data_IF_716612512955
#
_entry.id   IF_716612512955
#
_cell.length_a   1.000
_cell.length_b   1.000
_cell.length_c   1.000
_cell.angle_alpha   90.00
_cell.angle_beta   90.00
_cell.angle_gamma   90.00
#
_symmetry.space_group_name_H-M   'P 1'
#
loop_
_entity.id
_entity.type
_entity.pdbx_description
1 polymer ?
#
# COMPACT_ATOMS: atom_id res chain seq x y z
N UNK A 1 -0.10 35.12 -25.57
CA UNK A 1 0.58 33.50 -25.81
C UNK A 1 -0.72 32.60 -26.18
N UNK A 2 -0.76 32.80 -27.48
CA UNK A 2 -1.88 31.61 -27.66
C UNK A 2 -1.31 30.44 -27.39
N UNK A 3 -2.46 29.67 -26.48
CA UNK A 3 -2.32 28.40 -26.18
C UNK A 3 -2.16 27.42 -27.28
N UNK A 4 -1.61 26.02 -27.78
CA UNK A 4 -2.51 24.99 -28.75
C UNK A 4 -3.47 24.67 -28.29
N UNK A 5 -4.13 24.92 -29.24
CA UNK A 5 -5.66 23.64 -29.50
C UNK A 5 -5.77 22.31 -29.30
N UNK A 6 -4.43 21.79 -28.90
CA UNK A 6 -4.50 20.65 -28.30
C UNK A 6 -4.59 20.29 -27.05
N UNK A 7 -5.57 19.49 -26.79
CA UNK A 7 -5.98 19.44 -24.87
C UNK A 7 -5.07 19.04 -24.05
N UNK A 8 -4.18 19.68 -23.29
CA UNK A 8 -3.09 19.08 -22.40
C UNK A 8 -4.06 18.34 -21.27
N UNK A 9 -3.33 17.31 -21.00
CA UNK A 9 -3.88 16.58 -20.19
C UNK A 9 -4.20 17.15 -18.76
N UNK A 10 -5.03 16.96 -18.06
CA UNK A 10 -5.57 17.97 -17.05
C UNK A 10 -4.93 17.08 -15.69
N UNK A 11 -3.99 17.18 -14.41
CA UNK A 11 -3.97 16.11 -13.47
C UNK A 11 -5.27 15.81 -13.11
N UNK A 12 -5.20 14.45 -13.28
CA UNK A 12 -6.83 13.55 -13.14
C UNK A 12 -7.24 12.74 -14.27
N UNK A 13 -6.36 13.15 -15.54
CA UNK A 13 -7.17 12.53 -16.55
C UNK A 13 -6.22 11.22 -16.96
N UNK A 14 -6.48 9.88 -16.48
CA UNK A 14 -5.80 9.06 -16.38
C UNK A 14 -4.47 8.50 -17.93
N UNK A 15 -5.34 9.20 -18.78
CA UNK A 15 -4.70 9.19 -20.32
C UNK A 15 -3.85 9.93 -20.55
N UNK A 16 -3.50 11.00 -19.64
CA UNK A 16 -2.69 12.12 -19.94
C UNK A 16 -1.22 11.91 -19.23
N UNK A 17 -1.27 11.24 -18.29
CA UNK A 17 -0.05 10.88 -17.99
C UNK A 17 0.40 9.83 -17.10
N UNK A 18 1.15 9.24 -17.37
CA UNK A 18 1.83 7.49 -17.18
C UNK A 18 1.71 7.68 -15.55
N UNK A 19 0.95 6.68 -14.53
CA UNK A 19 1.53 6.73 -13.23
C UNK A 19 3.32 6.45 -12.54
N UNK A 20 3.72 5.88 -13.65
CA UNK A 20 5.21 5.63 -13.56
C UNK A 20 5.96 7.34 -13.56
N UNK A 21 5.56 7.84 -14.19
CA UNK A 21 6.07 9.52 -14.09
C UNK A 21 5.80 10.51 -13.15
N UNK A 22 4.78 10.24 -12.50
CA UNK A 22 4.29 10.85 -11.27
C UNK A 22 5.04 11.38 -10.05
N UNK A 23 5.94 10.53 -10.39
CA UNK A 23 6.89 10.82 -9.12
C UNK A 23 8.20 11.72 -9.48
N UNK A 24 8.70 11.50 -10.85
CA UNK A 24 9.80 12.22 -11.53
C UNK A 24 9.18 13.53 -11.37
N UNK A 25 7.52 13.60 -11.53
CA UNK A 25 7.43 15.08 -12.14
C UNK A 25 6.49 15.84 -10.95
N UNK A 26 6.27 14.98 -9.71
CA UNK A 26 5.93 15.99 -8.35
C UNK A 26 6.84 16.88 -7.78
N UNK A 27 8.35 17.29 -8.11
CA UNK A 27 8.91 18.29 -7.90
C UNK A 27 8.71 19.83 -9.00
N UNK A 28 8.61 19.47 -9.84
CA UNK A 28 8.12 19.82 -10.97
C UNK A 28 6.98 20.61 -10.68
N UNK A 29 6.15 19.39 -10.10
CA UNK A 29 4.90 20.78 -9.95
C UNK A 29 4.69 21.25 -8.63
N UNK A 30 5.72 20.69 -8.06
CA UNK A 30 5.57 21.49 -6.25
C UNK A 30 6.41 23.03 -6.94
N UNK A 31 7.48 23.10 -7.51
CA UNK A 31 8.39 24.51 -8.16
C UNK A 31 7.47 25.50 -8.36
N UNK A 32 6.05 24.85 -9.64
CA UNK A 32 5.12 25.36 -10.31
C UNK A 32 4.17 26.05 -9.09
N UNK A 33 4.06 25.17 -8.22
CA UNK A 33 3.31 25.97 -6.87
C UNK A 33 3.54 26.85 -6.06
N UNK A 34 5.21 26.43 -5.74
CA UNK A 34 5.56 27.97 -4.64
C UNK A 34 5.74 28.60 -6.07
N UNK A 35 5.79 28.98 -6.81
CA UNK A 35 6.13 29.92 -7.95
C UNK A 35 4.66 30.59 -8.13
N UNK A 36 3.52 29.99 -8.25
CA UNK A 36 2.14 30.46 -8.24
C UNK A 36 2.07 30.85 -6.70
N UNK A 37 2.08 30.51 -5.92
CA UNK A 37 1.78 30.88 -4.28
C UNK A 37 2.42 32.50 -3.95
N UNK A 38 4.01 32.48 -4.60
CA UNK A 38 4.35 33.64 -4.56
C UNK A 38 4.02 34.58 -5.19
N UNK A 39 3.31 34.43 -6.59
CA UNK A 39 3.14 35.25 -7.68
C UNK A 39 1.07 36.07 -7.34
N UNK A 40 0.90 34.70 -7.08
CA UNK A 40 -1.13 34.93 -6.86
C UNK A 40 -1.65 34.84 -5.46
N UNK A 41 -0.92 34.33 -4.79
CA UNK A 41 -1.54 34.33 -3.37
C UNK A 41 -2.10 33.05 -3.01
N UNK A 42 -2.64 32.48 -1.91
CA UNK A 42 -3.19 31.40 -2.00
C UNK A 42 -4.54 31.28 -2.25
N UNK A 43 -5.03 30.16 -2.70
CA UNK A 43 -6.11 30.24 -3.36
C UNK A 43 -6.27 30.32 -4.32
N UNK A 44 -5.41 30.27 -5.06
CA UNK A 44 -5.31 30.21 -6.68
C UNK A 44 -5.81 28.91 -7.50
N UNK A 45 -5.51 27.90 -6.79
CA UNK A 45 -6.17 26.79 -7.44
C UNK A 45 -7.36 25.95 -7.28
N UNK A 46 -7.70 25.64 -8.61
CA UNK A 46 -8.92 24.82 -8.91
C UNK A 46 -8.47 23.58 -9.47
N UNK A 47 -9.87 23.16 -9.24
CA UNK A 47 -9.38 21.71 -9.63
C UNK A 47 -9.57 21.61 -11.22
N UNK A 48 -8.52 21.17 -12.05
CA UNK A 48 -8.39 21.43 -13.57
C UNK A 48 -7.31 22.48 -13.77
N UNK A 49 -6.87 23.29 -12.87
CA UNK A 49 -6.12 24.54 -12.82
C UNK A 49 -4.84 23.95 -13.76
N UNK A 50 -4.03 22.34 -12.91
CA UNK A 50 -3.11 21.93 -13.14
C UNK A 50 -2.67 21.61 -14.32
N UNK A 51 -1.90 21.45 -15.18
CA UNK A 51 -1.95 20.55 -16.52
C UNK A 51 -0.41 20.56 -16.62
N UNK A 52 -0.24 19.49 -17.24
CA UNK A 52 1.17 18.52 -17.29
C UNK A 52 1.66 18.83 -18.88
N UNK A 53 2.49 19.24 -19.41
CA UNK A 53 3.21 19.43 -21.00
C UNK A 53 4.21 18.57 -21.14
N UNK A 54 4.33 17.43 -21.81
CA UNK A 54 5.67 16.55 -22.00
C UNK A 54 6.91 17.49 -22.31
N UNK A 55 6.68 18.69 -22.73
CA UNK A 55 7.93 19.68 -23.25
C UNK A 55 8.31 20.34 -22.27
N UNK A 56 7.42 21.21 -21.40
CA UNK A 56 7.11 22.06 -20.49
C UNK A 56 6.87 21.89 -19.15
N UNK A 57 6.71 20.58 -19.21
CA UNK A 57 6.55 20.14 -17.68
C UNK A 57 4.93 20.66 -17.13
N UNK A 58 5.11 20.79 -15.53
CA UNK A 58 3.62 21.39 -14.81
C UNK A 58 3.29 22.69 -15.18
N UNK A 59 2.10 22.66 -15.71
CA UNK A 59 1.90 24.47 -16.12
C UNK A 59 0.22 24.59 -14.99
N UNK A 60 0.02 25.68 -14.80
CA UNK A 60 -1.07 26.26 -13.75
C UNK A 60 -1.87 27.08 -15.00
N UNK A 61 -2.90 26.93 -15.56
CA UNK A 61 -3.96 27.41 -16.24
C UNK A 61 -4.61 28.78 -15.14
N UNK A 62 -3.60 29.82 -15.62
CA UNK A 62 -4.56 30.95 -15.15
C UNK A 62 -5.21 31.22 -15.94
N UNK A 63 -6.76 30.76 -15.38
CA UNK A 63 -8.16 31.19 -15.93
C UNK A 63 -8.24 32.03 -15.09
N UNK A 64 -9.00 33.20 -15.02
CA UNK A 64 -9.52 33.83 -13.53
C UNK A 64 -10.91 33.54 -13.94
N UNK A 65 -11.55 33.55 -12.91
CA UNK A 65 -12.99 33.03 -12.54
C UNK A 65 -13.57 33.37 -13.28
N UNK A 66 -14.23 33.38 -14.80
CA UNK A 66 -15.31 33.79 -15.08
C UNK A 66 -16.19 34.75 -15.13
N UNK A 67 -16.17 36.26 -14.70
CA UNK A 67 -16.84 37.29 -14.01
C UNK A 67 -16.94 37.90 -12.53
N UNK A 68 -15.60 37.46 -12.23
CA UNK A 68 -15.21 38.37 -10.69
C UNK A 68 -14.45 39.23 -11.08
N UNK A 69 -14.52 40.55 -10.69
CA UNK A 69 -13.50 41.50 -10.48
C UNK A 69 -13.64 41.30 -8.83
N UNK A 70 -13.00 40.00 -8.27
CA UNK A 70 -12.39 39.44 -7.32
C UNK A 70 -11.28 40.36 -6.68
N UNK A 71 -11.04 40.79 -5.75
CA UNK A 71 -9.74 41.25 -5.15
C UNK A 71 -9.28 39.80 -4.82
N UNK A 72 -7.98 39.98 -4.87
CA UNK A 72 -6.79 38.72 -4.29
C UNK A 72 -7.03 38.07 -2.90
N UNK A 73 -7.36 36.54 -2.96
CA UNK A 73 -8.25 35.87 -1.54
C UNK A 73 -7.26 36.09 -0.74
N UNK A 74 -7.84 36.83 0.37
CA UNK A 74 -6.46 36.69 1.62
C UNK A 74 -5.96 35.47 2.00
N UNK A 75 -4.44 35.64 2.29
CA UNK A 75 -3.53 35.02 3.04
C UNK A 75 -4.73 34.32 3.86
N UNK A 76 -5.06 32.89 3.97
CA UNK A 76 -5.93 32.04 5.06
C UNK A 76 -5.64 30.74 5.20
N UNK A 77 -5.49 30.17 6.28
CA UNK A 77 -5.56 28.96 6.56
C UNK A 77 -6.37 27.78 5.40
N UNK A 78 -7.90 28.59 5.45
CA UNK A 78 -8.57 28.20 4.23
C UNK A 78 -8.19 28.27 2.67
N UNK A 79 -7.35 29.00 2.71
CA UNK A 79 -7.28 29.38 0.97
C UNK A 79 -6.08 28.36 0.88
N UNK A 80 -5.02 27.98 1.84
CA UNK A 80 -4.43 27.14 1.36
C UNK A 80 -4.76 25.33 1.40
N UNK A 81 -5.72 25.34 2.37
CA UNK A 81 -6.16 23.87 2.50
C UNK A 81 -7.13 24.19 1.38
N UNK A 82 -7.40 24.69 0.45
CA UNK A 82 -8.09 24.56 -1.14
C UNK A 82 -7.48 24.43 -1.76
N UNK A 83 -6.08 24.96 -1.70
CA UNK A 83 -5.21 24.91 -3.04
C UNK A 83 -4.62 23.21 -3.13
N UNK A 84 -3.96 22.75 -1.56
CA UNK A 84 -3.91 21.51 -1.15
C UNK A 84 -4.69 20.23 -1.46
N UNK A 85 -5.99 20.69 -1.28
CA UNK A 85 -7.09 19.84 -1.66
C UNK A 85 -7.21 19.67 -3.04
N UNK A 86 -6.56 20.64 -4.19
CA UNK A 86 -6.86 20.52 -5.45
C UNK A 86 -6.09 20.01 -6.08
N UNK A 87 -4.48 19.64 -5.39
CA UNK A 87 -3.59 18.90 -5.67
C UNK A 87 -3.43 17.42 -5.39
N UNK A 88 -4.14 17.38 -4.35
CA UNK A 88 -4.68 15.92 -3.99
C UNK A 88 -5.88 15.22 -4.90
N UNK A 89 -6.90 15.86 -4.93
CA UNK A 89 -8.05 15.50 -6.10
C UNK A 89 -7.47 15.30 -6.88
N UNK A 90 -6.45 15.72 -7.68
CA UNK A 90 -6.03 15.58 -8.98
C UNK A 90 -5.12 14.40 -8.94
N UNK A 91 -4.04 14.25 -8.17
CA UNK A 91 -3.54 13.25 -7.86
C UNK A 91 -4.14 11.76 -7.58
N UNK A 92 -5.25 11.94 -6.43
CA UNK A 92 -5.72 10.76 -6.68
C UNK A 92 -6.84 10.27 -7.71
N UNK A 93 -7.47 10.96 -8.43
CA UNK A 93 -8.33 11.20 -9.26
C UNK A 93 -7.00 10.18 -10.57
N UNK A 94 -5.96 10.97 -10.95
CA UNK A 94 -5.17 10.06 -11.57
C UNK A 94 -4.77 8.78 -11.11
N UNK A 95 -4.41 8.03 -10.14
CA UNK A 95 -4.22 6.90 -9.87
C UNK A 95 -5.82 6.16 -10.06
N UNK A 96 -6.73 6.69 -9.29
CA UNK A 96 -7.90 5.94 -9.21
C UNK A 96 -8.79 6.24 -10.53
N UNK A 97 -8.63 7.10 -11.35
CA UNK A 97 -9.67 7.38 -12.30
C UNK A 97 -10.74 8.18 -11.81
N UNK A 98 -10.82 8.76 -10.59
CA UNK A 98 -12.20 9.29 -9.80
C UNK A 98 -11.79 10.20 -8.88
N UNK A 99 -12.21 11.01 -8.84
CA UNK A 99 -11.63 12.11 -7.74
C UNK A 99 -12.66 11.37 -6.01
N UNK A 100 -11.43 11.51 -5.06
CA UNK A 100 -12.28 11.48 -3.78
C UNK A 100 -13.24 12.62 -3.15
N UNK A 101 -13.86 12.15 -2.67
CA UNK A 101 -15.47 12.88 -1.97
C UNK A 101 -14.66 13.41 -1.19
N UNK A 102 -13.80 13.03 -0.06
CA UNK A 102 -13.80 13.24 1.27
C UNK A 102 -12.06 12.60 1.87
N UNK A 103 -11.64 13.68 2.76
CA UNK A 103 -10.36 12.82 3.26
C UNK A 103 -10.31 11.48 3.55
N UNK A 104 -11.29 10.92 3.77
CA UNK A 104 -11.18 9.26 3.91
C UNK A 104 -11.25 8.37 2.80
N UNK A 105 -12.41 9.00 1.98
CA UNK A 105 -12.31 8.62 0.42
C UNK A 105 -10.89 8.41 -0.35
N UNK A 106 -9.85 9.61 0.21
CA UNK A 106 -8.62 9.43 -0.53
C UNK A 106 -7.45 8.95 -0.04
N UNK A 107 -7.81 7.88 1.42
CA UNK A 107 -6.67 6.83 1.76
C UNK A 107 -7.07 5.40 1.22
N UNK A 108 -8.70 6.05 1.20
CA UNK A 108 -9.15 3.96 0.64
C UNK A 108 -9.36 4.04 -0.70
N UNK A 109 -9.17 4.85 -1.81
CA UNK A 109 -8.79 5.13 -2.93
C UNK A 109 -7.11 4.78 -3.30
N UNK A 110 -6.35 5.08 -2.39
CA UNK A 110 -4.92 4.82 -2.64
C UNK A 110 -4.47 3.52 -2.28
N UNK A 111 -5.34 2.92 -1.29
CA UNK A 111 -5.26 1.70 -0.69
C UNK A 111 -5.59 0.54 -1.44
N UNK A 112 -7.43 0.94 -2.61
CA UNK A 112 -7.87 0.05 -2.74
C UNK A 112 -6.46 -0.17 -3.97
N UNK A 113 -5.95 1.15 -4.64
CA UNK A 113 -5.23 0.92 -6.40
C UNK A 113 -3.39 0.67 -5.79
N UNK A 114 -3.32 0.10 -4.34
CA UNK A 114 -2.07 0.15 -4.44
C UNK A 114 -1.14 -0.97 -4.73
N UNK A 115 0.51 -0.64 -5.39
CA UNK A 115 0.71 -1.03 -6.65
C UNK A 115 0.55 -0.77 -7.91
N UNK A 116 -0.73 -0.36 -7.72
CA UNK A 116 -0.69 0.26 -9.46
C UNK A 116 0.08 1.81 -9.55
N UNK A 117 0.46 2.41 -9.02
CA UNK A 117 0.86 3.88 -8.69
C UNK A 117 1.97 4.05 -8.16
N UNK A 118 3.07 4.66 -8.35
CA UNK A 118 4.51 4.94 -7.28
C UNK A 118 4.70 4.36 -6.47
N UNK A 119 5.47 3.71 -5.72
CA UNK A 119 5.92 4.11 -4.38
C UNK A 119 5.82 5.36 -3.79
N UNK A 120 5.20 5.37 -2.38
CA UNK A 120 5.20 6.72 -2.00
C UNK A 120 4.52 7.53 -2.22
N UNK A 121 3.76 7.24 -3.09
CA UNK A 121 3.00 8.64 -3.20
C UNK A 121 1.80 8.90 -2.23
N UNK A 122 1.39 7.78 -1.48
CA UNK A 122 0.69 7.90 -0.76
C UNK A 122 1.23 8.82 0.42
N UNK A 123 2.44 8.73 0.91
CA UNK A 123 3.48 9.65 1.64
C UNK A 123 3.57 10.60 1.31
N UNK A 124 3.31 11.13 0.15
CA UNK A 124 3.67 12.62 -0.39
C UNK A 124 2.48 13.13 -0.76
N UNK A 125 1.05 12.50 -0.81
CA UNK A 125 -0.28 13.01 -0.49
C UNK A 125 -0.66 13.65 0.91
N UNK A 126 0.13 12.18 1.76
CA UNK A 126 0.46 13.04 3.20
C UNK A 126 1.14 13.92 3.52
N UNK A 127 2.15 14.35 3.38
CA UNK A 127 3.05 15.29 3.54
C UNK A 127 2.30 16.60 3.02
N UNK A 128 1.37 16.80 1.83
CA UNK A 128 0.32 17.73 0.99
C UNK A 128 -0.20 18.03 2.80
N UNK A 129 -1.09 16.80 2.90
CA UNK A 129 -2.28 17.15 3.58
C UNK A 129 -2.19 18.09 5.07
N UNK A 130 -0.61 17.22 5.59
CA UNK A 130 -0.50 18.21 7.13
C UNK A 130 0.41 19.50 6.15
N UNK A 131 0.87 20.10 5.33
CA UNK A 131 0.87 21.33 4.84
C UNK A 131 2.61 21.17 5.27
N UNK A 132 3.05 20.07 4.62
CA UNK A 132 4.90 19.80 4.56
C UNK A 132 5.10 19.24 3.73
N UNK A 133 6.73 20.21 3.39
CA UNK A 133 7.26 20.06 1.88
C UNK A 133 7.41 18.15 1.20
N UNK A 134 7.08 18.03 0.37
CA UNK A 134 7.04 16.77 -0.45
C UNK A 134 8.37 16.23 -0.83
N UNK A 135 9.14 17.25 -0.85
CA UNK A 135 10.39 17.06 -1.61
C UNK A 135 11.32 16.32 -0.95
N UNK A 136 11.33 16.02 0.26
CA UNK A 136 12.12 14.92 1.17
C UNK A 136 11.78 13.82 0.80
N UNK A 137 10.34 13.52 0.61
CA UNK A 137 10.04 12.32 0.66
C UNK A 137 10.01 12.00 -0.79
N UNK A 138 9.91 12.62 -1.92
CA UNK A 138 10.57 12.45 -3.04
C UNK A 138 11.73 11.43 -3.25
N UNK A 139 12.65 12.85 -2.81
CA UNK A 139 13.94 12.32 -2.75
C UNK A 139 14.36 11.05 -1.98
N UNK A 140 14.09 10.76 -0.77
CA UNK A 140 13.76 9.61 -0.26
C UNK A 140 13.34 8.19 -0.72
N UNK A 141 12.59 8.17 -1.72
CA UNK A 141 11.84 7.63 -2.49
C UNK A 141 12.74 6.90 -3.37
N UNK A 142 13.25 8.51 -4.12
CA UNK A 142 14.52 7.93 -5.26
C UNK A 142 15.41 7.58 -4.47
N UNK A 143 15.97 7.62 -3.83
CA UNK A 143 17.36 7.67 -3.19
C UNK A 143 17.30 5.88 -2.90
N UNK A 144 16.33 5.30 -2.72
CA UNK A 144 16.00 3.83 -2.67
C UNK A 144 16.52 3.13 -3.68
N UNK A 145 17.22 3.70 -4.75
CA UNK A 145 17.26 3.04 -6.13
C UNK A 145 18.88 2.31 -5.89
N UNK A 146 19.46 2.78 -5.09
CA UNK A 146 21.13 2.60 -4.88
C UNK A 146 21.75 1.18 -4.61
N UNK A 147 21.12 0.26 -4.07
CA UNK A 147 21.22 -1.04 -3.24
C UNK A 147 22.42 -1.43 -2.63
N UNK A 148 22.31 -0.68 -1.30
CA UNK A 148 23.34 -1.15 -0.53
C UNK A 148 22.96 -2.69 0.15
N UNK A 149 24.38 -3.42 0.60
CA UNK A 149 24.14 -4.76 0.97
C UNK A 149 23.27 -4.55 2.02
N UNK A 150 22.11 -5.38 2.13
CA UNK A 150 21.76 -5.26 3.60
C UNK A 150 21.42 -6.29 4.28
N UNK A 151 21.20 -6.94 5.07
CA UNK A 151 20.54 -8.02 6.06
C UNK A 151 18.95 -8.18 6.54
N UNK A 152 18.24 -9.01 6.70
CA UNK A 152 16.89 -9.31 7.15
C UNK A 152 17.23 -9.52 8.77
N UNK A 153 16.37 -8.72 9.35
CA UNK A 153 15.76 -9.83 10.59
C UNK A 153 14.07 -9.98 10.78
N UNK A 154 14.13 -11.20 10.38
CA UNK A 154 12.70 -10.93 10.72
C UNK A 154 12.26 -10.99 12.11
N UNK A 155 11.02 -11.06 12.33
CA UNK A 155 10.00 -11.12 13.67
C UNK A 155 8.03 -11.45 13.05
N UNK A 156 7.53 -12.47 13.60
CA UNK A 156 6.39 -12.90 13.75
C UNK A 156 5.84 -12.91 15.13
N UNK A 157 4.48 -12.26 15.19
CA UNK A 157 3.39 -12.59 16.31
C UNK A 157 2.13 -12.54 15.66
N UNK A 158 1.44 -13.83 16.15
CA UNK A 158 0.11 -14.01 15.69
C UNK A 158 -0.98 -14.33 17.16
N UNK A 159 -2.04 -14.19 17.06
CA UNK A 159 -3.22 -14.59 18.27
C UNK A 159 -4.09 -15.32 17.68
N UNK A 160 -5.17 -16.22 17.93
CA UNK A 160 -6.29 -16.49 18.08
C UNK A 160 -7.37 -15.62 17.71
N UNK A 161 -8.16 -15.20 17.05
CA UNK A 161 -9.44 -14.40 17.25
C UNK A 161 -10.49 -14.77 17.90
N UNK A 162 -10.84 -14.31 18.39
CA UNK A 162 -12.37 -14.56 19.97
C UNK A 162 -13.45 -15.10 19.21
N UNK A 163 -13.77 -14.97 17.58
CA UNK A 163 -14.72 -15.97 16.76
C UNK A 163 -14.37 -16.97 16.36
N UNK A 164 -12.45 -17.51 16.27
CA UNK A 164 -12.15 -18.75 15.97
C UNK A 164 -12.04 -19.37 17.19
N UNK A 165 -11.96 -19.05 18.34
CA UNK A 165 -11.15 -19.93 19.43
C UNK A 165 -12.43 -20.90 19.99
N UNK A 166 -12.55 -22.07 19.00
CA UNK A 166 -13.51 -23.38 19.96
C UNK A 166 -13.02 -24.52 20.75
N UNK A 167 -11.24 -24.16 21.41
CA UNK A 167 -10.62 -24.59 22.19
C UNK A 167 -9.68 -25.44 21.14
N UNK A 168 -9.33 -25.56 20.00
CA UNK A 168 -8.88 -26.61 19.78
C UNK A 168 -7.29 -26.26 18.98
N UNK A 169 -6.34 -25.96 19.32
CA UNK A 169 -4.95 -25.38 19.56
C UNK A 169 -4.73 -25.51 17.93
N UNK A 170 -4.65 -26.46 17.48
CA UNK A 170 -4.52 -27.14 16.24
C UNK A 170 -5.39 -26.11 14.90
N UNK A 171 -6.64 -25.95 15.40
CA UNK A 171 -7.47 -25.68 13.98
C UNK A 171 -7.85 -24.10 14.34
N UNK A 172 -8.25 -23.68 15.80
CA UNK A 172 -8.50 -22.22 15.68
C UNK A 172 -7.64 -20.96 15.29
N UNK A 173 -6.14 -21.44 15.01
CA UNK A 173 -5.55 -20.43 14.18
C UNK A 173 -5.42 -20.94 12.57
N UNK A 174 -6.18 -19.65 12.08
CA UNK A 174 -6.63 -20.27 10.90
C UNK A 174 -5.27 -19.96 9.36
N UNK A 175 -4.36 -18.44 10.48
CA UNK A 175 -3.33 -17.81 9.68
C UNK A 175 -2.14 -19.05 10.12
N UNK A 176 -1.34 -19.23 8.63
CA UNK A 176 0.08 -19.78 8.76
C UNK A 176 1.17 -18.99 8.12
N UNK A 177 2.36 -19.07 8.66
CA UNK A 177 3.59 -18.03 7.64
C UNK A 177 5.05 -18.42 7.56
N UNK A 178 5.50 -18.57 7.00
CA UNK A 178 7.09 -18.89 6.56
C UNK A 178 7.90 -17.74 6.74
N UNK A 179 9.33 -17.83 6.98
CA UNK A 179 10.55 -17.14 6.57
C UNK A 179 11.37 -18.13 6.16
N UNK A 180 11.54 -18.05 5.02
CA UNK A 180 13.08 -19.01 4.81
C UNK A 180 14.27 -18.34 3.97
N UNK A 181 15.19 -18.42 4.57
CA UNK A 181 16.42 -18.27 3.66
C UNK A 181 16.52 -19.20 2.67
N UNK A 182 16.50 -19.02 1.23
CA UNK A 182 17.19 -19.31 -0.04
C UNK A 182 18.54 -19.79 -0.24
N UNK A 183 19.09 -20.18 -0.94
CA UNK A 183 20.19 -20.86 -1.56
C UNK A 183 21.05 -19.09 -1.90
N UNK A 184 20.15 -18.63 -2.48
CA UNK A 184 20.81 -17.04 -2.90
C UNK A 184 21.06 -16.28 -2.07
N UNK A 185 20.64 -16.55 -0.75
CA UNK A 185 20.81 -15.74 0.44
C UNK A 185 19.69 -14.86 0.76
N UNK A 186 18.22 -14.48 -0.45
CA UNK A 186 17.24 -13.96 -0.36
C UNK A 186 16.69 -14.37 0.80
N UNK A 187 15.78 -13.22 1.39
CA UNK A 187 14.84 -13.69 2.96
C UNK A 187 13.49 -14.37 1.96
N UNK A 188 12.56 -14.90 1.98
CA UNK A 188 11.51 -15.28 1.87
C UNK A 188 10.53 -15.35 2.94
N UNK A 189 9.93 -14.52 2.64
CA UNK A 189 8.39 -13.99 3.96
C UNK A 189 7.16 -14.46 3.26
N UNK A 190 6.18 -15.26 4.11
CA UNK A 190 4.99 -15.75 3.48
C UNK A 190 3.89 -15.33 5.12
N UNK A 191 3.07 -15.32 4.26
CA UNK A 191 1.81 -15.25 5.22
C UNK A 191 0.36 -15.44 4.57
N UNK A 192 0.12 -16.60 5.18
CA UNK A 192 -1.45 -17.14 4.41
C UNK A 192 -2.52 -17.22 5.59
N UNK A 193 -3.56 -16.38 5.12
CA UNK A 193 -4.79 -16.72 6.21
C UNK A 193 -6.24 -17.35 5.40
N UNK A 194 -6.19 -18.56 6.57
CA UNK A 194 -6.84 -19.44 5.60
C UNK A 194 -8.14 -19.56 5.82
N UNK A 195 -9.04 -19.16 4.82
CA UNK A 195 -10.73 -19.02 4.28
C UNK A 195 -11.69 -19.97 5.09
N UNK A 196 -12.36 -19.46 6.18
CA UNK A 196 -13.55 -20.61 6.66
C UNK A 196 -14.10 -20.52 6.05
N UNK A 197 -14.61 -21.51 5.36
CA UNK A 197 -16.10 -22.15 4.36
C UNK A 197 -17.28 -22.52 5.41
N UNK A 198 -16.78 -23.39 5.99
CA UNK A 198 -17.87 -24.37 6.99
C UNK A 198 -17.52 -24.64 8.44
N UNK A 199 -16.56 -24.22 8.65
CA UNK A 199 -15.78 -24.31 10.44
C UNK A 199 -15.41 -25.20 10.39
N UNK A 200 -14.66 -26.32 10.21
CA UNK A 200 -14.55 -27.66 10.22
C UNK A 200 -13.26 -27.78 9.98
N UNK A 201 -11.82 -26.62 9.82
CA UNK A 201 -10.61 -26.38 10.04
C UNK A 201 -10.13 -26.44 8.49
N UNK A 202 -10.70 -26.40 7.80
CA UNK A 202 -10.43 -26.71 6.06
C UNK A 202 -9.39 -25.09 5.90
N UNK A 203 -9.62 -23.75 6.11
CA UNK A 203 -9.02 -22.75 6.00
C UNK A 203 -7.45 -23.37 6.84
N UNK A 204 -7.39 -23.68 7.95
CA UNK A 204 -6.20 -23.77 8.58
C UNK A 204 -4.87 -25.00 7.97
N UNK A 205 -5.66 -25.68 7.58
CA UNK A 205 -4.99 -26.92 6.45
C UNK A 205 -4.42 -26.68 5.41
N UNK A 206 -5.53 -25.61 4.43
CA UNK A 206 -5.00 -24.94 3.36
C UNK A 206 -3.85 -23.78 3.57
N UNK A 207 -3.97 -23.15 4.59
CA UNK A 207 -3.06 -22.05 4.72
C UNK A 207 -1.21 -22.71 5.26
N UNK A 208 -1.72 -24.07 6.22
CA UNK A 208 -0.45 -24.62 6.61
C UNK A 208 -0.08 -25.16 5.05
N UNK A 209 -0.78 -26.01 4.42
CA UNK A 209 -0.43 -26.76 3.05
C UNK A 209 0.52 -25.61 2.39
N UNK A 210 -0.27 -24.67 1.62
CA UNK A 210 0.35 -23.44 1.16
C UNK A 210 1.72 -23.03 1.70
N UNK A 211 1.91 -22.98 2.86
CA UNK A 211 2.80 -21.99 3.44
C UNK A 211 4.20 -23.65 3.95
N UNK A 212 3.86 -24.56 4.03
CA UNK A 212 5.10 -26.03 3.59
C UNK A 212 5.08 -26.10 2.50
N UNK A 213 4.30 -26.20 1.39
CA UNK A 213 4.58 -26.03 -0.22
C UNK A 213 5.98 -25.19 -0.32
N UNK A 214 5.54 -23.77 -0.37
CA UNK A 214 6.93 -23.05 -0.06
C UNK A 214 7.81 -22.69 0.29
N UNK A 215 7.74 -23.47 1.67
CA UNK A 215 8.80 -23.75 2.21
C UNK A 215 10.14 -24.62 1.50
N UNK A 216 9.31 -25.58 1.24
CA UNK A 216 9.65 -26.79 0.38
C UNK A 216 10.09 -26.40 -1.01
N UNK A 217 9.48 -25.80 -1.57
CA UNK A 217 10.22 -25.17 -2.94
C UNK A 217 11.47 -23.91 -2.68
N UNK A 218 11.43 -23.29 -1.77
CA UNK A 218 12.29 -22.32 -1.30
C UNK A 218 13.70 -22.78 -0.60
N UNK A 219 13.89 -24.10 -0.49
CA UNK A 219 14.87 -25.11 0.06
C UNK A 219 15.75 -25.77 -1.14
N UNK A 220 15.11 -25.80 -2.57
CA UNK A 220 15.43 -25.81 -3.72
C UNK A 220 16.33 -25.27 -4.18
N UNK A 221 17.56 -25.96 -5.14
CA UNK A 221 18.23 -25.22 -5.67
C UNK A 221 18.19 -24.31 -7.31
N UNK A 222 17.10 -25.01 -7.55
CA UNK A 222 16.12 -24.72 -8.69
C UNK A 222 15.09 -23.72 -8.88
N UNK A 223 14.71 -23.17 -7.39
CA UNK A 223 13.78 -22.61 -7.30
C UNK A 223 13.81 -21.26 -8.31
N UNK A 224 12.68 -20.39 -8.70
CA UNK A 224 12.74 -19.57 -9.83
C UNK A 224 11.90 -18.48 -9.28
N UNK A 225 11.82 -18.28 -8.04
CA UNK A 225 11.29 -16.96 -7.34
C UNK A 225 9.87 -17.26 -6.78
N UNK A 226 9.72 -15.50 -6.61
CA UNK A 226 8.06 -15.86 -5.65
C UNK A 226 7.00 -15.90 -6.09
N UNK A 227 6.48 -15.77 -7.61
CA UNK A 227 5.46 -16.35 -8.44
C UNK A 227 5.14 -17.49 -8.34
N UNK A 228 6.41 -18.74 -8.63
CA UNK A 228 6.44 -19.83 -9.52
C UNK A 228 6.03 -21.05 -7.65
N UNK A 229 6.87 -19.89 -6.40
CA UNK A 229 6.44 -20.49 -5.01
C UNK A 229 4.80 -20.26 -4.90
N UNK A 230 4.12 -19.17 -5.31
CA UNK A 230 3.06 -18.99 -5.45
C UNK A 230 2.10 -20.15 -6.12
N UNK A 231 2.45 -20.85 -7.36
CA UNK A 231 2.32 -21.81 -8.34
C UNK A 231 2.16 -22.82 -7.34
N UNK A 232 3.59 -23.40 -6.64
CA UNK A 232 3.48 -23.85 -5.79
C UNK A 232 2.69 -24.29 -4.69
N UNK A 233 2.07 -23.40 -4.14
CA UNK A 233 1.81 -23.05 -3.17
C UNK A 233 -0.40 -23.55 -3.62
N UNK A 234 -0.23 -23.07 -4.92
CA UNK A 234 -1.73 -23.33 -5.17
C UNK A 234 -1.99 -24.76 -5.44
N UNK A 235 -0.82 -25.49 -6.18
CA UNK A 235 -1.15 -26.86 -6.38
C UNK A 235 -1.36 -27.72 -5.05
N UNK A 236 -0.75 -26.93 -3.77
CA UNK A 236 -0.77 -27.89 -2.92
C UNK A 236 -1.92 -27.80 -2.12
N UNK A 237 -2.90 -26.61 -2.52
CA UNK A 237 -4.23 -26.33 -1.34
C UNK A 237 -5.36 -26.62 -2.33
N UNK A 238 -5.07 -26.79 -3.71
CA UNK A 238 -5.97 -27.84 -4.79
C UNK A 238 -5.97 -29.13 -4.29
N UNK A 239 -4.93 -29.59 -4.28
CA UNK A 239 -4.54 -30.99 -3.95
C UNK A 239 -5.42 -31.45 -2.53
N UNK A 240 -6.06 -30.18 -1.69
CA UNK A 240 -7.11 -30.82 -0.71
C UNK A 240 -8.06 -30.75 -0.95
N UNK A 241 -8.78 -30.40 -2.27
CA UNK A 241 -10.16 -30.76 -2.65
C UNK A 241 -11.18 -29.81 -2.14
N UNK A 242 -10.54 -29.30 -0.79
CA UNK A 242 -11.05 -28.15 0.33
C UNK A 242 -10.65 -27.08 0.85
N UNK A 243 -11.12 -26.52 1.57
CA UNK A 243 -10.39 -24.89 2.35
C UNK A 243 -9.96 -24.12 0.96
N UNK A 244 -9.62 -22.65 1.46
CA UNK A 244 -8.86 -21.93 0.36
C UNK A 244 -8.36 -21.04 1.44
N UNK A 245 -6.67 -20.37 0.86
CA UNK A 245 -6.46 -19.57 2.10
C UNK A 245 -5.92 -18.35 0.62
N UNK A 246 -5.51 -16.84 1.43
CA UNK A 246 -5.09 -16.35 0.90
C UNK A 246 -3.49 -16.63 1.05
N UNK A 247 -2.72 -15.54 -0.21
CA UNK A 247 -1.36 -15.98 -0.21
C UNK A 247 -0.76 -14.66 -0.29
N UNK A 248 0.02 -14.00 0.76
CA UNK A 248 1.27 -12.60 0.68
C UNK A 248 2.58 -12.99 0.87
N UNK A 249 3.59 -12.96 -0.21
CA UNK A 249 4.93 -13.32 -0.30
C UNK A 249 5.39 -12.21 -0.71
N UNK A 250 6.72 -12.19 0.00
CA UNK A 250 8.08 -11.10 0.05
C UNK A 250 9.15 -11.59 -0.11
N UNK A 251 10.28 -11.60 -0.79
CA UNK A 251 11.59 -11.88 -1.46
C UNK A 251 12.58 -11.15 -1.22
N UNK A 252 12.98 -10.66 -0.11
CA UNK A 252 13.86 -9.75 -0.08
C UNK A 252 15.16 -10.01 -0.28
N UNK A 253 15.63 -9.67 -1.51
CA UNK A 253 17.13 -9.74 -2.30
C UNK A 253 18.48 -9.14 -0.94
N UNK A 254 20.13 -9.45 -0.85
CA UNK A 254 20.67 -8.98 -0.09
C UNK A 254 20.86 -7.41 -1.05
N UNK A 255 20.77 -6.99 -1.71
CA UNK A 255 20.77 -5.95 -2.04
C UNK A 255 19.26 -4.67 -1.91
N UNK A 256 18.32 -5.05 -1.21
CA UNK A 256 17.19 -4.67 -0.87
C UNK A 256 16.22 -4.42 -1.93
N UNK A 257 16.26 -4.90 -2.87
CA UNK A 257 15.18 -5.20 -3.66
C UNK A 257 14.28 -6.25 -3.00
N UNK A 258 12.99 -5.97 -3.08
CA UNK A 258 11.84 -6.65 -2.79
C UNK A 258 10.68 -7.08 -4.02
N UNK A 259 10.46 -8.47 -4.09
CA UNK A 259 9.43 -8.78 -4.66
C UNK A 259 7.95 -9.33 -3.65
N UNK A 260 6.97 -8.86 -4.62
CA UNK A 260 5.85 -8.75 -3.76
C UNK A 260 4.92 -9.91 -4.82
N UNK A 261 4.04 -10.73 -4.09
CA UNK A 261 3.29 -11.56 -4.36
C UNK A 261 1.68 -11.96 -4.33
N UNK A 262 0.54 -11.79 -4.06
CA UNK A 262 -0.42 -11.18 -3.62
C UNK A 262 -1.46 -12.48 -4.28
N UNK A 263 -2.37 -13.00 -3.48
CA UNK A 263 -3.98 -14.15 -3.93
C UNK A 263 -4.70 -13.44 -2.69
N UNK A 264 -5.72 -13.16 -2.91
CA UNK A 264 -6.26 -12.20 -1.90
C UNK A 264 -6.32 -10.92 -1.49
N UNK A 265 -6.56 -10.63 0.55
CA UNK A 265 -6.49 -9.32 0.11
C UNK A 265 -5.80 -9.23 1.89
N UNK A 266 -4.73 -9.50 1.93
CA UNK A 266 -3.29 -9.88 2.95
C UNK A 266 -2.80 -8.62 2.57
N UNK A 267 -2.73 -7.39 3.41
CA UNK A 267 -1.65 -6.21 3.25
C UNK A 267 -0.59 -6.29 3.28
N UNK A 268 0.49 -6.29 2.30
CA UNK A 268 1.56 -6.06 2.63
C UNK A 268 2.13 -4.14 2.71
N UNK A 269 2.77 -3.49 3.99
CA UNK A 269 3.46 -2.29 4.09
C UNK A 269 4.77 -2.19 3.75
N UNK A 270 5.48 -1.05 3.87
CA UNK A 270 6.65 -0.40 3.89
C UNK A 270 6.70 0.62 4.81
N UNK A 271 7.00 0.85 6.08
CA UNK A 271 7.33 1.49 6.72
C UNK A 271 8.87 1.98 6.92
N UNK A 272 9.14 3.60 6.47
CA UNK A 272 10.52 4.60 6.32
C UNK A 272 10.53 5.51 7.11
N UNK A 273 11.67 5.82 7.80
CA UNK A 273 12.43 7.00 8.67
C UNK A 273 12.54 7.83 7.31
N UNK A 274 12.32 9.00 7.63
CA UNK A 274 12.52 10.42 6.54
C UNK A 274 13.89 10.88 6.94
N UNK A 275 14.93 11.64 7.28
CA UNK A 275 15.63 12.33 7.34
C UNK A 275 14.94 13.50 8.68
N UNK A 276 13.76 13.91 8.54
CA UNK A 276 13.17 14.70 9.63
C UNK A 276 13.09 13.70 10.54
N UNK A 277 12.91 12.87 10.76
CA UNK A 277 12.67 11.76 11.82
C UNK A 277 11.59 11.33 11.89
N UNK A 278 10.39 11.90 10.98
CA UNK A 278 9.14 10.88 11.47
C UNK A 278 9.14 10.01 10.12
N UNK A 279 8.25 8.68 10.24
CA UNK A 279 8.15 7.66 9.47
C UNK A 279 7.11 7.57 8.97
N UNK A 280 6.51 6.85 7.83
CA UNK A 280 5.58 7.00 7.06
C UNK A 280 5.08 5.25 6.79
N UNK A 281 4.67 4.88 6.41
CA UNK A 281 3.41 3.40 5.98
C UNK A 281 3.57 4.05 4.61
N UNK A 282 3.66 3.13 3.74
CA UNK A 282 2.98 2.64 2.13
C UNK A 282 2.56 1.49 2.08
N UNK A 283 1.37 1.87 1.72
CA UNK A 283 0.54 0.18 1.34
C UNK A 283 1.36 -0.13 -0.05
N UNK A 284 1.49 -1.55 0.04
CA UNK A 284 2.38 -1.97 -0.83
C UNK A 284 1.33 -3.25 -2.28
N UNK A 285 0.21 -3.33 -1.72
CA UNK A 285 -0.33 -4.31 -2.39
C UNK A 285 -2.15 -3.91 -2.11
N UNK A 286 -3.06 -4.28 -3.55
CA UNK A 286 -4.22 -3.85 -3.16
C UNK A 286 -5.13 -4.82 -2.31
N UNK A 287 -6.25 -5.08 -2.09
CA UNK A 287 -7.23 -5.74 -1.76
C UNK A 287 -8.16 -6.04 -2.79
N UNK A 288 -8.07 -7.63 -3.15
CA UNK A 288 -8.41 -8.74 -3.74
C UNK A 288 -9.80 -9.19 -3.21
N UNK A 289 -10.88 -8.37 -3.24
CA UNK A 289 -12.35 -8.19 -2.76
C UNK A 289 -13.37 -8.19 -3.70
N UNK A 290 -14.52 -8.50 -3.40
CA UNK A 290 -15.72 -8.38 -4.36
C UNK A 290 -16.17 -6.62 -4.18
N UNK A 291 -15.83 -5.76 -2.93
CA UNK A 291 -15.91 -4.66 -2.29
C UNK A 291 -14.98 -4.32 -3.27
N UNK A 292 -13.41 -4.46 -3.58
CA UNK A 292 -12.73 -3.74 -3.79
C UNK A 292 -12.92 -3.51 -5.13
N UNK A 293 -13.58 -4.67 -6.02
CA UNK A 293 -13.36 -4.65 -7.27
C UNK A 293 -14.60 -3.64 -7.62
N UNK A 294 -15.62 -3.56 -6.94
CA UNK A 294 -17.08 -2.75 -7.20
C UNK A 294 -16.80 -1.12 -7.06
N UNK A 295 -15.63 -0.78 -5.70
CA UNK A 295 -15.53 0.78 -5.60
C UNK A 295 -15.41 1.20 -6.86
N UNK A 296 -14.56 0.34 -7.40
CA UNK A 296 -13.94 0.68 -8.79
C UNK A 296 -14.53 1.38 -9.44
N UNK A 297 -15.79 0.87 -9.43
CA UNK A 297 -17.00 1.15 -10.92
C UNK A 297 -18.24 1.76 -10.32
N UNK A 298 -18.73 1.55 -9.36
CA UNK A 298 -19.35 1.95 -8.41
C UNK A 298 -19.13 2.51 -6.66
N UNK A 299 -18.77 4.35 -6.94
CA UNK A 299 -18.02 4.38 -5.31
C UNK A 299 -19.83 4.50 -4.41
N UNK A 300 -21.00 4.02 -4.53
CA UNK A 300 -21.37 3.83 -3.66
C UNK A 300 -21.93 1.99 -3.26
N UNK A 301 -20.71 1.10 -3.45
CA UNK A 301 -20.89 -0.18 -3.15
C UNK A 301 -20.25 -0.02 -1.75
N UNK A 302 -20.60 -1.01 -0.66
CA UNK A 302 -20.85 -0.58 0.64
C UNK A 302 -20.73 -2.47 1.39
N UNK A 303 -20.62 -3.52 0.17
CA UNK A 303 -21.34 -4.77 0.81
C UNK A 303 -19.73 -5.73 -0.02
N UNK A 304 -19.32 -7.06 0.50
CA UNK A 304 -18.56 -8.00 0.30
C UNK A 304 -17.37 -7.78 0.66
N UNK A 305 -16.64 -6.55 1.32
CA UNK A 305 -15.31 -6.72 1.75
C UNK A 305 -14.32 -7.34 2.43
N UNK A 306 -15.35 -8.66 2.72
CA UNK A 306 -14.69 -9.80 3.22
C UNK A 306 -15.23 -11.43 2.24
N UNK A 307 -15.70 -10.62 0.99
CA UNK A 307 -15.40 -11.95 -0.10
C UNK A 307 -14.20 -12.04 -1.07
N UNK A 308 -13.38 -12.59 -1.20
CA UNK A 308 -12.35 -12.87 -1.71
C UNK A 308 -12.95 -12.95 -3.62
N UNK A 309 -11.94 -12.21 -4.77
CA UNK A 309 -12.46 -12.49 -5.85
C UNK A 309 -11.34 -13.57 -5.93
N UNK A 310 -9.99 -13.39 -5.60
CA UNK A 310 -8.67 -14.48 -5.65
C UNK A 310 -8.84 -15.19 -4.30
N UNK A 311 -8.01 -16.34 -4.44
CA UNK A 311 -7.61 -17.20 -3.51
C UNK A 311 -7.29 -18.23 -3.66
N UNK A 312 -6.02 -18.77 -2.92
CA UNK A 312 -5.70 -20.27 -3.25
C UNK A 312 -6.69 -21.27 -2.99
N UNK A 313 -6.52 -22.34 -4.14
CA UNK A 313 -7.31 -23.47 -3.97
C UNK A 313 -8.75 -23.52 -4.75
N UNK A 314 -7.81 -23.05 -6.02
CA UNK A 314 -8.94 -22.91 -7.64
C UNK A 314 -9.60 -21.51 -8.29
N UNK A 315 -8.98 -20.57 -7.17
CA UNK A 315 -9.08 -19.10 -7.86
C UNK A 315 -7.85 -18.06 -8.03
N UNK A 316 -7.24 -18.49 -8.26
CA UNK A 316 -5.46 -17.81 -8.23
C UNK A 316 -4.87 -17.66 -9.46
N UNK A 317 -5.51 -17.31 -10.24
CA UNK A 317 -5.84 -16.97 -11.59
C UNK A 317 -4.74 -15.76 -12.29
N UNK A 318 -5.02 -14.58 -11.41
CA UNK A 318 -4.44 -13.48 -11.39
C UNK A 318 -4.00 -12.89 -10.03
N UNK A 319 -2.47 -13.27 -9.60
CA UNK A 319 -1.85 -12.87 -8.64
C UNK A 319 -1.22 -11.57 -8.84
N UNK A 320 -1.49 -10.50 -8.01
CA UNK A 320 -0.48 -9.30 -8.07
C UNK A 320 0.65 -9.51 -7.67
N UNK A 321 1.41 -8.57 -8.44
CA UNK A 321 2.94 -8.91 -8.29
C UNK A 321 3.28 -7.07 -8.81
N UNK A 322 4.37 -6.68 -7.14
CA UNK A 322 4.73 -5.46 -7.61
C UNK A 322 6.41 -5.89 -6.98
N UNK A 323 7.32 -4.74 -7.05
CA UNK A 323 8.55 -4.61 -6.41
C UNK A 323 8.78 -3.51 -6.30
N UNK A 324 9.73 -2.81 -4.98
CA UNK A 324 10.11 -1.99 -4.08
C UNK A 324 11.34 -1.96 -3.67
N UNK A 325 12.39 -0.99 -3.30
CA UNK A 325 13.65 -0.83 -3.02
C UNK A 325 13.22 -0.28 -1.45
N UNK A 326 14.35 -1.62 -0.55
CA UNK A 326 13.76 -1.08 0.65
C UNK A 326 15.53 -0.48 0.68
N UNK A 327 15.52 0.20 1.99
CA UNK A 327 16.71 1.35 2.74
C UNK A 327 17.13 0.56 4.00
N UNK A 328 18.62 0.62 4.37
CA UNK A 328 18.58 -0.03 5.92
C UNK A 328 17.70 1.16 6.53
N UNK A 329 17.51 0.64 8.27
CA UNK A 329 16.21 1.19 8.62
C UNK A 329 14.64 0.87 8.45
N UNK A 330 14.19 0.60 7.18
CA UNK A 330 12.83 0.26 6.74
C UNK A 330 12.33 -0.80 7.28
N UNK A 331 11.08 -0.92 7.63
CA UNK A 331 10.16 -2.33 8.07
C UNK A 331 9.67 -2.49 6.95
N UNK A 332 9.60 -3.96 6.42
CA UNK A 332 8.62 -4.73 5.81
C UNK A 332 7.52 -4.90 6.33
N UNK A 333 6.38 -4.72 6.10
CA UNK A 333 5.12 -5.30 7.34
C UNK A 333 4.39 -6.13 6.79
N UNK A 334 4.51 -7.75 7.06
CA UNK A 334 3.24 -8.94 6.32
C UNK A 334 2.20 -8.73 7.34
N UNK A 335 1.21 -8.41 6.56
CA UNK A 335 0.09 -8.99 7.45
C UNK A 335 -1.07 -9.80 7.19
N UNK A 336 -1.92 -10.27 7.85
CA UNK A 336 -3.43 -11.28 7.54
C UNK A 336 -4.17 -10.10 7.71
N UNK A 337 -5.62 -10.03 7.55
CA UNK A 337 -6.65 -8.81 7.32
C UNK A 337 -7.09 -8.50 8.82
N UNK A 338 -6.93 -9.47 9.72
CA UNK A 338 -7.31 -9.29 11.26
C UNK A 338 -6.36 -8.76 12.38
N UNK A 339 -4.65 -8.80 11.29
CA UNK A 339 -4.16 -7.92 11.65
C UNK A 339 -4.18 -6.56 11.06
N UNK A 340 -4.88 -6.08 10.49
CA UNK A 340 -5.07 -5.20 9.71
C UNK A 340 -6.23 -4.40 10.35
N UNK A 341 -6.99 -4.33 11.40
CA UNK A 341 -8.10 -3.78 11.37
C UNK A 341 -7.99 -2.23 11.50
N UNK A 342 -9.46 -2.13 10.90
CA UNK A 342 -9.78 -0.52 10.34
C UNK A 342 -9.75 0.12 12.02
N UNK A 343 -9.84 1.37 12.17
CA UNK A 343 -10.30 2.19 12.91
C UNK A 343 -10.63 3.28 12.55
N UNK A 344 -11.16 4.35 13.63
CA UNK A 344 -11.22 5.70 12.98
C UNK A 344 -10.10 6.63 12.04
N UNK A 345 -8.88 6.16 12.19
CA UNK A 345 -7.74 6.53 11.44
C UNK A 345 -7.38 5.59 10.41
N UNK A 346 -6.97 6.19 9.21
CA UNK A 346 -6.66 5.29 8.42
C UNK A 346 -5.09 4.79 8.95
N UNK A 347 -4.94 3.57 8.58
CA UNK A 347 -4.33 2.20 9.22
C UNK A 347 -2.87 2.62 9.01
N UNK A 348 -2.55 3.20 7.69
CA UNK A 348 -0.83 3.48 7.73
C UNK A 348 -0.50 4.76 8.77
N UNK A 349 -1.51 5.71 9.59
CA UNK A 349 -1.06 6.59 10.46
C UNK A 349 -0.93 6.10 11.59
N UNK A 350 -2.04 4.78 11.98
CA UNK A 350 -1.36 3.92 12.74
C UNK A 350 -0.26 2.94 13.23
N UNK A 351 0.08 2.21 11.55
CA UNK A 351 1.10 2.03 11.66
C UNK A 351 2.53 2.45 11.82
N UNK A 352 2.74 4.10 11.20
CA UNK A 352 3.70 4.63 11.62
C UNK A 352 3.83 5.03 12.73
N UNK A 353 3.02 5.63 13.39
CA UNK A 353 2.57 6.06 15.05
C UNK A 353 3.29 4.20 15.94
N UNK A 354 2.77 3.44 15.65
CA UNK A 354 3.21 2.42 16.43
C UNK A 354 4.53 1.93 15.97
N UNK A 355 5.02 2.15 14.84
CA UNK A 355 6.39 2.07 14.46
C UNK A 355 7.54 2.66 14.97
N UNK A 356 6.76 4.25 15.33
CA UNK A 356 7.82 4.98 16.02
C UNK A 356 8.06 4.59 17.64
N UNK A 357 6.68 4.40 18.22
CA UNK A 357 6.43 4.02 19.81
C UNK A 357 7.49 2.17 20.07
N UNK A 358 7.56 1.67 18.55
CA UNK A 358 8.24 0.77 18.51
C UNK A 358 8.79 -0.05 17.52
N UNK A 359 10.10 0.70 17.60
CA UNK A 359 11.17 0.88 16.29
C UNK A 359 11.94 -0.78 16.04
N UNK A 360 11.69 -1.81 17.11
CA UNK A 360 12.06 -2.76 16.51
C UNK A 360 11.39 -4.08 16.01
N UNK A 361 11.35 -4.57 15.13
CA UNK A 361 10.52 -5.80 14.44
C UNK A 361 9.81 -6.84 15.55
N UNK A 362 10.39 -7.48 16.33
CA UNK A 362 9.46 -8.00 17.34
C UNK A 362 8.52 -7.29 18.45
N UNK A 363 9.01 -6.03 18.74
CA UNK A 363 7.62 -5.08 19.55
C UNK A 363 6.90 -4.58 18.85
N UNK A 364 7.15 -4.04 17.31
CA UNK A 364 6.41 -3.77 16.67
C UNK A 364 4.88 -4.34 16.01
N UNK A 365 5.52 -6.18 15.89
CA UNK A 365 4.72 -6.82 15.80
C UNK A 365 3.89 -7.70 16.54
N UNK A 366 4.46 -7.52 18.49
CA UNK A 366 3.66 -7.54 19.51
C UNK A 366 2.53 -6.74 19.31
N UNK A 367 3.05 -4.98 18.92
CA UNK A 367 1.82 -4.11 19.24
C UNK A 367 0.65 -4.11 18.10
N UNK A 368 1.19 -4.59 16.85
CA UNK A 368 0.03 -4.53 16.10
C UNK A 368 -0.85 -5.79 16.24
N UNK A 369 -0.73 -6.68 17.25
CA UNK A 369 -1.41 -7.81 17.28
C UNK A 369 -2.35 -7.21 18.92
N UNK A 370 -1.72 -6.34 19.94
CA UNK A 370 -2.21 -6.09 20.78
C UNK A 370 -3.44 -4.90 20.44
N UNK A 371 -3.17 -4.20 19.07
CA UNK A 371 -3.87 -3.06 18.82
C UNK A 371 -5.33 -4.00 18.47
N UNK A 372 -5.03 -4.75 17.20
CA UNK A 372 -6.08 -5.79 16.48
C UNK A 372 -6.68 -6.16 17.76
N UNK A 373 -6.34 -6.57 18.78
CA UNK A 373 -7.19 -7.30 19.98
C UNK A 373 -7.83 -6.31 20.82
N UNK A 374 -7.33 -5.22 20.87
CA UNK A 374 -7.81 -3.56 21.23
C UNK A 374 -8.88 -3.60 20.74
N UNK A 375 -9.19 -3.85 19.27
CA UNK A 375 -10.38 -3.06 18.05
C UNK A 375 -11.24 -4.47 18.49
N UNK A 376 -11.04 -5.32 19.49
CA UNK A 376 -12.06 -6.58 18.83
C UNK A 376 -11.66 -7.77 19.17
N UNK A 377 -10.22 -8.10 18.34
CA UNK A 377 -9.55 -9.23 18.08
C UNK A 377 -10.89 -10.72 17.34
N UNK A 378 -11.47 -10.49 16.33
CA UNK A 378 -12.64 -11.24 16.18
C UNK A 378 -11.97 -12.36 15.51
N UNK A 379 -11.23 -11.78 14.24
CA UNK A 379 -10.54 -12.88 13.56
C UNK A 379 -8.97 -13.16 13.76
N UNK A 380 -8.32 -14.52 13.58
CA UNK A 380 -7.06 -14.49 13.45
C UNK A 380 -6.05 -13.30 12.86
N UNK A 381 -4.77 -12.98 13.82
CA UNK A 381 -4.03 -12.06 13.32
C UNK A 381 -3.28 -12.58 13.41
N UNK A 382 -1.82 -12.01 12.05
CA UNK A 382 -0.65 -12.30 12.29
C UNK A 382 0.07 -11.41 11.40
N UNK A 383 0.79 -10.86 12.28
CA UNK A 383 1.95 -9.44 11.78
C UNK A 383 3.69 -10.13 11.99
N UNK A 384 3.56 -10.72 10.85
CA UNK A 384 5.10 -10.87 9.94
C UNK A 384 6.05 -9.50 9.21
N UNK A 385 6.90 -9.48 10.24
CA UNK A 385 7.68 -7.93 9.84
C UNK A 385 9.38 -8.14 9.70
N UNK A 386 9.71 -7.48 8.94
CA UNK A 386 11.09 -7.73 8.10
C UNK A 386 11.89 -6.16 8.38
N UNK A 387 12.64 -6.37 9.78
CA UNK A 387 13.78 -4.94 9.52
C UNK A 387 14.44 -5.30 8.94
N UNK A 388 15.25 -3.92 8.03
CA UNK A 388 16.30 -3.84 6.95
C UNK A 388 17.32 -3.49 7.84
N UNK A 389 18.45 -4.35 8.04
CA UNK A 389 19.19 -3.80 8.60
C UNK A 389 20.92 -3.97 7.73
N UNK A 390 21.67 -3.17 7.89
CA UNK A 390 23.01 -2.92 7.01
C UNK A 390 23.84 -4.26 7.14
#
# INVERSE_FOLDING_TARGET
MEWPEEPYPVLGDREGLPAGMLMEELEGLWDVLAAGLARMGPGFLWPGALRWHATYGWQVLEVPPLGSGETPVPDTPGARARDVWAIVHGLVRTVAGRPPRDLGDVFALLDLHAGEYPHGLDAVVRALLVGADPRPVVAAVRAAGDGAEIRVRPAVETAVGSRKAKGDPEWDNEDAFAVVRDIHGAVNLVVCDGVTGEGDGSGARAARAAVEAVRGYFTRDDHRGLVEGLGVAEVAVSALGRGASTFLGAAVSSTGKVELALVGDSPAWLVRRFPEGERFAYRLTPDQTVLAEEVRTDPAAHWGGSLLTQHLGGYADAPFTASVQTLPGDLLVLLSDGAAVPSDTWFGDDLAALADAHPSAPALAAALIARAESLGGRDNATALIAEIIP
#
